data_IF_890143558694
#
_entry.id   IF_890143558694
#
_cell.length_a   1.000
_cell.length_b   1.000
_cell.length_c   1.000
_cell.angle_alpha   90.00
_cell.angle_beta   90.00
_cell.angle_gamma   90.00
#
_symmetry.space_group_name_H-M   'P 1'
#
loop_
_entity.id
_entity.type
_entity.pdbx_description
1 polymer ?
#
# COMPACT_ATOMS: atom_id res chain seq x y z
N UNK A 1 2.05 -0.67 -13.13
CA UNK A 1 2.51 0.42 -12.48
C UNK A 1 2.76 -0.13 -10.72
N UNK A 2 3.39 0.58 -10.17
CA UNK A 2 4.21 -0.41 -8.61
C UNK A 2 4.47 1.17 -7.53
N UNK A 3 3.18 0.86 -6.77
CA UNK A 3 3.45 2.01 -6.00
C UNK A 3 4.14 1.48 -4.42
N UNK A 4 5.06 2.72 -3.70
CA UNK A 4 5.19 1.94 -2.07
C UNK A 4 5.12 3.83 -1.16
N UNK A 5 4.97 3.41 -0.06
CA UNK A 5 5.02 4.55 0.81
C UNK A 5 6.08 5.34 1.09
N UNK A 6 7.49 4.42 1.04
CA UNK A 6 8.58 4.64 1.39
C UNK A 6 9.61 4.83 0.02
N UNK A 7 10.32 6.27 0.82
CA UNK A 7 11.15 6.27 -1.17
C UNK A 7 12.42 5.11 -0.86
N UNK A 8 12.84 4.46 0.13
CA UNK A 8 13.55 3.55 0.25
C UNK A 8 13.08 2.22 -0.74
N UNK A 9 12.06 2.13 -0.11
CA UNK A 9 11.22 0.98 -0.96
C UNK A 9 11.17 0.74 -2.35
N UNK A 10 10.62 2.29 -2.78
CA UNK A 10 10.74 2.44 -4.39
C UNK A 10 11.89 2.34 -5.03
N UNK A 11 13.33 3.01 -3.98
CA UNK A 11 14.58 2.90 -4.76
C UNK A 11 15.21 1.34 -4.87
N UNK A 12 14.42 0.60 -4.23
CA UNK A 12 14.84 -0.95 -3.70
C UNK A 12 14.43 -1.53 -5.00
N UNK A 13 12.52 -0.76 -5.59
CA UNK A 13 12.16 -1.69 -6.46
C UNK A 13 12.86 -1.52 -7.75
N UNK A 14 12.93 0.01 -7.60
CA UNK A 14 13.78 0.81 -9.22
C UNK A 14 14.65 -0.36 -9.37
N UNK A 15 16.09 -0.19 -8.76
CA UNK A 15 16.80 -0.80 -8.48
C UNK A 15 16.98 -2.82 -9.01
N UNK A 16 15.71 -3.57 -8.88
CA UNK A 16 15.48 -4.64 -8.82
C UNK A 16 14.73 -4.67 -10.26
N UNK A 17 14.15 -3.88 -10.92
CA UNK A 17 13.32 -4.11 -11.79
C UNK A 17 13.31 -3.08 -13.12
N UNK A 18 14.01 -2.64 -12.80
CA UNK A 18 14.70 -0.96 -13.70
C UNK A 18 13.32 -0.78 -14.66
N UNK A 19 13.51 -0.81 -16.04
CA UNK A 19 12.86 -0.26 -16.86
C UNK A 19 11.14 -0.83 -16.61
N UNK A 20 11.59 -2.24 -16.57
CA UNK A 20 10.04 -3.20 -16.31
C UNK A 20 8.97 -2.69 -16.01
N UNK A 21 8.69 -1.92 -15.48
CA UNK A 21 8.03 -1.28 -14.56
C UNK A 21 7.85 0.38 -13.78
N UNK A 22 6.94 0.96 -14.22
CA UNK A 22 6.72 2.04 -13.56
C UNK A 22 7.13 2.10 -12.22
N UNK A 23 8.15 2.80 -11.30
CA UNK A 23 7.88 2.31 -10.35
C UNK A 23 7.85 3.88 -9.31
N UNK A 24 6.84 4.15 -7.99
CA UNK A 24 7.40 5.82 -7.28
C UNK A 24 6.49 5.63 -5.95
N UNK A 25 5.79 6.47 -5.49
CA UNK A 25 5.38 6.91 -4.13
C UNK A 25 3.80 6.99 -5.11
N UNK A 26 3.07 6.78 -4.02
CA UNK A 26 1.53 7.23 -4.56
C UNK A 26 1.13 8.19 -5.17
N UNK A 27 1.43 9.80 -4.66
CA UNK A 27 1.70 10.97 -4.75
C UNK A 27 2.22 11.24 -6.55
N UNK A 28 3.06 10.56 -7.18
CA UNK A 28 3.47 10.74 -7.64
C UNK A 28 2.71 10.27 -8.72
N UNK A 29 1.88 9.32 -8.66
CA UNK A 29 1.02 8.96 -10.07
C UNK A 29 -0.09 9.08 -9.70
N UNK A 30 -0.88 10.14 -9.48
CA UNK A 30 -1.45 10.87 -9.09
C UNK A 30 -2.52 11.50 -10.75
N UNK A 31 -3.47 10.82 -11.02
CA UNK A 31 -4.39 11.00 -12.14
C UNK A 31 -3.62 10.43 -13.18
N UNK A 32 -2.97 9.14 -13.22
CA UNK A 32 -2.06 8.29 -14.00
C UNK A 32 -2.80 6.39 -13.71
N UNK A 33 -3.06 5.79 -15.07
CA UNK A 33 -3.51 4.22 -14.58
C UNK A 33 -2.80 3.01 -14.86
N UNK A 34 -2.91 2.24 -15.03
CA UNK A 34 -2.19 1.14 -15.73
C UNK A 34 -3.06 -0.02 -15.80
N UNK A 35 -3.06 -1.23 -16.70
CA UNK A 35 -4.01 -2.29 -16.69
C UNK A 35 -3.95 -2.89 -15.40
N UNK A 36 -2.37 -3.13 -14.84
CA UNK A 36 -2.52 -3.98 -13.44
C UNK A 36 -1.80 -2.52 -12.61
N UNK A 37 -2.04 -2.36 -11.56
CA UNK A 37 -1.42 -1.65 -10.54
C UNK A 37 -1.13 -2.86 -9.54
N UNK A 38 0.16 -2.79 -8.55
CA UNK A 38 1.16 -3.06 -7.46
C UNK A 38 1.20 -1.83 -6.31
N UNK A 39 0.86 -2.29 -5.06
CA UNK A 39 0.59 -1.44 -4.23
C UNK A 39 1.64 -2.37 -2.76
N UNK A 40 2.82 -1.74 -2.84
CA UNK A 40 3.57 -2.32 -1.34
C UNK A 40 3.68 -1.62 -0.17
N UNK A 41 2.86 -2.19 0.84
CA UNK A 41 2.87 -1.86 1.84
C UNK A 41 4.19 -1.70 2.85
N UNK A 42 5.48 -1.77 2.50
CA UNK A 42 6.43 -1.83 3.08
C UNK A 42 6.54 -2.83 4.31
N UNK A 43 6.16 -2.41 5.47
CA UNK A 43 6.22 -2.73 6.61
C UNK A 43 6.04 -4.10 6.75
N UNK A 44 5.92 -4.77 7.92
CA UNK A 44 5.46 -6.04 8.20
C UNK A 44 4.92 -6.80 9.30
N UNK A 45 4.77 -5.22 10.17
CA UNK A 45 4.17 -4.72 11.30
C UNK A 45 3.83 -3.23 11.52
N UNK A 46 2.71 -2.93 12.64
CA UNK A 46 2.32 -1.36 12.66
C UNK A 46 3.32 -0.71 13.66
N UNK A 47 4.00 -1.28 14.22
CA UNK A 47 5.00 -1.13 15.32
C UNK A 47 6.60 -0.93 14.54
N UNK A 48 7.02 -1.71 13.42
CA UNK A 48 8.31 -1.40 12.47
C UNK A 48 7.76 -0.43 11.40
N UNK A 49 6.71 0.31 11.28
CA UNK A 49 6.44 0.99 10.38
C UNK A 49 6.90 2.59 10.99
N UNK A 50 7.85 3.23 10.03
CA UNK A 50 8.66 4.41 10.15
C UNK A 50 7.84 6.32 10.28
N UNK A 51 6.92 5.60 10.00
CA UNK A 51 5.95 6.82 10.50
C UNK A 51 4.26 6.42 10.79
N UNK A 52 4.30 5.14 11.53
CA UNK A 52 3.18 4.83 12.09
C UNK A 52 2.16 4.31 11.18
N UNK A 53 1.30 3.52 11.55
CA UNK A 53 0.03 2.67 10.85
C UNK A 53 -0.73 4.12 10.09
N UNK A 54 -0.78 5.09 10.81
CA UNK A 54 -1.58 6.66 10.29
C UNK A 54 -1.17 6.76 9.10
N UNK A 55 0.44 6.76 8.68
CA UNK A 55 1.02 7.48 7.38
C UNK A 55 0.44 5.74 6.45
N UNK A 56 1.17 5.07 6.84
CA UNK A 56 0.96 3.69 6.06
C UNK A 56 -0.12 3.28 5.21
N UNK A 57 -1.32 2.92 5.85
CA UNK A 57 -2.33 2.92 5.90
C UNK A 57 -3.35 4.12 5.43
N UNK A 58 -3.05 5.40 5.49
CA UNK A 58 -3.93 6.57 5.11
C UNK A 58 -5.12 5.93 3.99
N UNK A 59 -5.98 6.57 4.13
CA UNK A 59 -7.14 5.96 3.08
C UNK A 59 -7.08 6.82 1.71
N UNK A 60 -6.77 8.26 2.12
CA UNK A 60 -6.57 8.77 0.69
C UNK A 60 -5.59 7.97 -0.17
N UNK A 61 -4.46 7.71 0.33
CA UNK A 61 -3.03 7.12 -0.47
C UNK A 61 -3.52 5.32 -0.75
N UNK A 62 -4.10 5.24 0.00
CA UNK A 62 -4.68 3.39 -0.55
C UNK A 62 -5.70 3.38 -1.38
N UNK A 63 -6.55 4.46 -1.44
CA UNK A 63 -7.68 4.96 -2.24
C UNK A 63 -6.85 5.13 -3.94
N UNK A 64 -6.15 6.14 -3.59
CA UNK A 64 -5.09 6.73 -5.43
C UNK A 64 -4.42 5.38 -5.38
N UNK A 65 -3.60 4.63 -4.89
CA UNK A 65 -2.84 3.14 -5.11
C UNK A 65 -4.26 2.40 -5.54
N UNK A 66 -5.27 2.02 -5.06
CA UNK A 66 -6.24 1.28 -5.73
C UNK A 66 -6.78 1.53 -6.80
N UNK A 67 -7.39 2.64 -7.09
CA UNK A 67 -7.57 3.30 -8.37
C UNK A 67 -6.79 3.65 -9.42
N UNK A 68 -5.61 3.31 -9.30
CA UNK A 68 -4.50 3.28 -10.52
C UNK A 68 -4.49 1.91 -11.23
N UNK A 69 -5.54 0.79 -11.16
CA UNK A 69 -5.81 -0.35 -11.59
C UNK A 69 -6.72 -0.36 -12.86
N UNK A 70 -6.56 -0.54 -13.86
CA UNK A 70 -7.75 -0.65 -14.88
C UNK A 70 -8.55 -2.12 -14.67
N UNK A 71 -7.35 -2.88 -14.46
CA UNK A 71 -7.83 -4.80 -15.01
C UNK A 71 -7.99 -4.86 -13.37
N UNK A 72 -6.44 -4.78 -12.42
CA UNK A 72 -6.06 -5.45 -11.63
C UNK A 72 -5.69 -5.10 -10.75
N UNK A 73 -5.44 -4.69 -9.69
CA UNK A 73 -5.12 -4.32 -8.44
C UNK A 73 -4.60 -5.68 -7.49
N UNK A 74 -3.30 -5.33 -6.79
CA UNK A 74 -2.54 -6.10 -6.25
C UNK A 74 -2.15 -5.03 -5.31
N UNK A 75 -2.22 -5.55 -3.50
CA UNK A 75 -1.68 -5.42 -2.04
C UNK A 75 -0.99 -6.14 -2.27
N UNK A 76 0.45 -5.60 -1.78
CA UNK A 76 1.18 -6.41 -0.96
C UNK A 76 1.84 -6.26 0.34
N UNK A 77 1.59 -6.94 1.52
CA UNK A 77 1.94 -6.64 2.85
C UNK A 77 2.05 -7.78 3.65
N UNK A 78 2.71 -7.57 4.77
CA UNK A 78 2.01 -8.35 6.16
C UNK A 78 0.80 -8.77 6.45
N UNK A 79 0.42 -10.12 6.51
CA UNK A 79 -0.88 -10.06 7.43
C UNK A 79 -0.71 -10.42 8.83
N UNK A 80 0.35 -9.89 9.31
CA UNK A 80 0.89 -8.96 10.87
C UNK A 80 0.17 -7.63 11.03
N UNK A 81 0.13 -6.64 10.17
CA UNK A 81 -0.49 -5.80 9.26
C UNK A 81 -1.67 -4.99 10.29
N UNK A 82 -2.65 -6.38 9.80
CA UNK A 82 -3.71 -6.11 10.46
C UNK A 82 -4.25 -6.81 11.82
N UNK A 83 -2.90 -7.28 12.87
CA UNK A 83 -3.35 -7.50 14.01
C UNK A 83 -2.41 -6.71 15.03
N UNK A 84 -2.12 -5.46 14.28
CA UNK A 84 -1.60 -4.42 15.40
C UNK A 84 -2.67 -4.29 16.54
N UNK A 85 -2.35 -3.91 18.05
CA UNK A 85 -3.31 -3.55 19.23
C UNK A 85 -2.87 -1.64 19.10
N UNK A 86 -4.28 -1.16 18.63
CA UNK A 86 -3.14 0.31 19.21
C UNK A 86 -4.69 1.21 19.97
N UNK A 87 -4.28 2.05 20.50
CA UNK A 87 -4.88 2.77 21.89
C UNK A 87 -5.27 4.19 20.70
N UNK A 88 -5.36 4.62 20.13
CA UNK A 88 -5.85 5.22 18.63
C UNK A 88 -7.02 4.64 18.11
N UNK A 89 -8.37 5.57 17.95
CA UNK A 89 -9.88 4.98 17.50
C UNK A 89 -9.31 5.17 16.07
N UNK A 90 -8.52 6.27 15.40
CA UNK A 90 -8.67 6.69 13.78
C UNK A 90 -7.18 5.40 13.81
N UNK A 91 -6.29 4.90 14.14
CA UNK A 91 -5.75 3.74 13.93
C UNK A 91 -6.15 2.25 14.00
N UNK A 92 -7.73 2.27 14.88
CA UNK A 92 -8.31 0.62 14.69
C UNK A 92 -9.35 0.79 13.50
N UNK A 93 -9.53 2.23 12.82
CA UNK A 93 -10.15 2.77 11.78
C UNK A 93 -9.61 1.86 10.72
N UNK A 94 -8.51 2.77 10.34
CA UNK A 94 -8.01 2.31 9.57
C UNK A 94 -7.12 0.58 9.18
N UNK A 95 -7.10 -0.06 10.46
CA UNK A 95 -6.64 -2.06 10.58
C UNK A 95 -8.42 -2.42 9.87
N UNK A 96 -8.92 -1.82 10.67
CA UNK A 96 -10.20 -2.50 10.16
C UNK A 96 -10.68 -2.32 8.18
N UNK A 97 -10.20 -1.18 7.85
CA UNK A 97 -10.13 -0.73 6.14
C UNK A 97 -9.33 -2.17 5.67
N UNK A 98 -8.68 -2.30 6.43
CA UNK A 98 -7.08 -3.18 6.04
C UNK A 98 -7.66 -4.55 5.93
N UNK A 99 -8.65 -5.00 6.98
CA UNK A 99 -9.27 -6.21 7.41
C UNK A 99 -9.75 -6.69 6.66
N UNK A 100 -11.16 -5.26 6.05
CA UNK A 100 -11.97 -5.51 5.18
C UNK A 100 -11.76 -6.10 4.03
N UNK A 101 -10.37 -5.27 3.32
CA UNK A 101 -9.64 -5.75 2.17
C UNK A 101 -9.05 -6.82 1.77
N UNK A 102 -8.67 -7.63 2.93
CA UNK A 102 -8.03 -8.97 2.89
C UNK A 102 -9.02 -10.04 2.97
N UNK A 103 -10.12 -9.77 3.62
CA UNK A 103 -11.10 -10.58 3.79
C UNK A 103 -12.23 -10.63 2.01
N UNK A 104 -11.48 -9.40 1.61
CA UNK A 104 -12.57 -9.36 -0.15
C UNK A 104 -12.29 -10.97 -0.28
N UNK A 105 -13.16 -11.51 -1.12
CA UNK A 105 -13.30 -12.91 -1.69
C UNK A 105 -12.20 -12.44 -3.11
N UNK A 106 -11.51 -13.19 -3.16
CA UNK A 106 -10.74 -13.23 -4.47
C UNK A 106 -11.65 -13.20 -5.51
N UNK A 107 -11.48 -12.87 -6.70
CA UNK A 107 -12.72 -11.92 -7.62
C UNK A 107 -12.30 -13.92 -8.73
#
# INVERSE_FOLDING_TARGET
LITAPYNLQVNALRKRLGDRAMVGTVDKFQGQEAPVAIHSLTASDGDSAPRGLDFLLAPNRLNVAISRAQCLSIVVGSPTLATGISSSIANVEQLNRLCRLMQAPAP
#
